data_IF_317700591022
#
_entry.id   IF_317700591022
#
_cell.length_a   1.000
_cell.length_b   1.000
_cell.length_c   1.000
_cell.angle_alpha   90.00
_cell.angle_beta   90.00
_cell.angle_gamma   90.00
#
_symmetry.space_group_name_H-M   'P 1'
#
loop_
_entity.id
_entity.type
_entity.pdbx_description
1 polymer ?
#
# COMPACT_ATOMS: atom_id res chain seq x y z
N UNK A 1 -8.99 25.41 4.40
CA UNK A 1 -8.93 24.95 3.39
C UNK A 1 -7.86 23.64 3.33
N UNK A 2 -8.39 22.68 3.75
CA UNK A 2 -7.25 21.65 4.31
C UNK A 2 -6.39 21.18 3.30
N UNK A 3 -4.79 21.07 3.33
CA UNK A 3 -3.74 21.02 2.19
C UNK A 3 -3.40 19.61 2.27
N UNK A 4 -4.55 18.51 2.79
CA UNK A 4 -3.33 17.28 3.05
C UNK A 4 -4.78 16.05 1.74
N UNK A 5 -5.23 16.61 0.76
CA UNK A 5 -6.40 15.82 0.13
C UNK A 5 -5.07 15.56 -0.98
N UNK A 6 -4.03 14.66 -0.92
CA UNK A 6 -3.72 13.03 -1.53
C UNK A 6 -4.56 12.62 -2.18
N UNK A 7 -4.54 11.81 -3.48
CA UNK A 7 -5.90 11.39 -4.23
C UNK A 7 -5.67 9.73 -3.37
N UNK A 8 -6.14 9.36 -2.40
CA UNK A 8 -5.54 8.22 -1.93
C UNK A 8 -6.37 6.71 -3.00
N UNK A 9 -6.54 7.31 -3.92
CA UNK A 9 -7.45 5.98 -4.69
C UNK A 9 -6.14 4.91 -5.54
N UNK A 10 -4.85 5.04 -4.55
CA UNK A 10 -4.58 4.18 -5.88
C UNK A 10 -2.97 3.51 -4.60
N UNK A 11 -3.38 3.59 -2.98
CA UNK A 11 -2.66 2.86 -2.63
C UNK A 11 -3.03 1.40 -1.48
N UNK A 12 -2.77 0.51 -1.49
CA UNK A 12 -2.94 -0.77 -1.17
C UNK A 12 -3.81 -0.22 0.42
N UNK A 13 -5.15 -0.88 0.25
CA UNK A 13 -5.90 -0.56 2.03
C UNK A 13 -6.00 -1.67 2.45
N UNK A 14 -4.87 -1.76 3.72
CA UNK A 14 -5.09 -2.52 4.77
C UNK A 14 -5.95 -2.12 5.90
N UNK A 15 -6.97 -3.01 6.09
CA UNK A 15 -7.83 -2.86 7.17
C UNK A 15 -7.82 -4.03 8.22
N UNK A 16 -7.24 -3.78 9.61
CA UNK A 16 -6.89 -4.16 10.66
C UNK A 16 -8.00 -4.18 11.76
N UNK A 17 -8.53 -5.52 11.87
CA UNK A 17 -10.04 -5.96 12.54
C UNK A 17 -9.88 -6.65 13.68
N UNK A 18 -10.44 -6.62 14.81
CA UNK A 18 -9.87 -7.50 15.98
C UNK A 18 -10.73 -6.60 17.41
N UNK A 19 -11.45 -7.55 18.44
CA UNK A 19 -11.60 -6.96 19.42
C UNK A 19 -10.60 -5.84 20.17
N UNK A 20 -11.27 -5.40 20.94
CA UNK A 20 -10.22 -4.27 21.50
C UNK A 20 -9.17 -5.64 22.87
N UNK A 21 -7.87 -4.89 22.85
CA UNK A 21 -6.84 -5.61 23.60
C UNK A 21 -6.66 -6.79 22.58
N UNK A 22 -7.13 -7.07 21.37
CA UNK A 22 -6.13 -8.68 20.17
C UNK A 22 -5.17 -7.84 19.89
N UNK A 23 -3.97 -6.80 20.29
CA UNK A 23 -3.03 -6.46 20.21
C UNK A 23 -2.75 -6.04 18.74
N UNK A 24 -3.86 -5.40 18.16
CA UNK A 24 -3.79 -5.18 16.78
C UNK A 24 -2.66 -3.67 16.79
N UNK A 25 -2.59 -2.87 17.65
CA UNK A 25 -1.47 -1.89 17.51
C UNK A 25 0.06 -2.18 17.47
N UNK A 26 -0.09 -3.54 18.66
CA UNK A 26 1.10 -4.21 18.39
C UNK A 26 2.12 -4.82 17.19
N UNK A 27 0.98 -5.34 16.31
CA UNK A 27 0.70 -5.89 15.08
C UNK A 27 1.19 -4.56 14.23
N UNK A 28 0.65 -3.39 14.34
CA UNK A 28 1.02 -2.67 13.58
C UNK A 28 1.92 -2.21 13.63
N UNK A 29 3.03 -1.69 14.87
CA UNK A 29 4.19 -1.82 14.94
C UNK A 29 5.18 -2.49 14.79
N UNK A 30 4.76 -4.23 15.07
CA UNK A 30 5.98 -4.80 14.51
C UNK A 30 5.84 -5.22 13.12
N UNK A 31 4.99 -4.91 12.18
CA UNK A 31 4.88 -4.83 10.63
C UNK A 31 5.29 -4.12 9.90
N UNK A 32 5.37 -2.56 10.26
CA UNK A 32 6.09 -1.16 10.39
C UNK A 32 7.54 -1.42 10.61
N UNK A 33 8.00 -2.11 11.10
CA UNK A 33 9.67 -2.43 11.65
C UNK A 33 10.46 -1.63 12.19
N UNK A 34 9.81 -0.63 12.65
CA UNK A 34 10.07 0.43 13.32
C UNK A 34 11.88 0.66 13.58
N UNK A 35 12.37 1.12 12.41
CA UNK A 35 13.87 1.29 12.13
C UNK A 35 14.02 3.09 12.77
N UNK A 36 13.49 3.67 13.07
CA UNK A 36 13.97 4.63 14.22
C UNK A 36 13.13 5.84 13.09
N UNK A 37 12.56 6.06 12.12
CA UNK A 37 11.94 7.38 11.31
C UNK A 37 10.39 7.66 11.80
N UNK A 38 9.37 6.62 12.65
CA UNK A 38 8.03 7.47 12.78
C UNK A 38 7.51 7.14 14.31
N UNK A 39 6.78 7.81 14.82
CA UNK A 39 6.68 7.85 16.49
C UNK A 39 5.85 5.98 16.06
N UNK A 40 5.79 5.68 17.14
CA UNK A 40 5.05 4.17 17.13
C UNK A 40 3.49 4.69 16.90
N UNK A 41 3.03 3.55 16.61
CA UNK A 41 1.22 4.09 16.31
C UNK A 41 0.84 3.93 17.42
N UNK A 42 0.09 4.64 17.66
CA UNK A 42 -0.98 5.00 18.81
C UNK A 42 -2.26 5.01 18.26
N UNK A 43 -3.19 3.85 18.87
CA UNK A 43 -4.38 3.50 18.46
C UNK A 43 -5.40 4.42 18.98
N UNK A 44 -6.06 5.68 17.89
CA UNK A 44 -6.70 6.68 18.77
C UNK A 44 -8.21 5.58 18.78
N UNK A 45 -8.82 6.13 20.09
CA UNK A 45 -10.27 5.29 20.12
C UNK A 45 -11.27 5.89 19.63
N UNK A 46 -11.12 6.65 18.76
CA UNK A 46 -12.33 7.33 17.69
C UNK A 46 -13.56 6.31 17.37
N UNK A 47 -14.66 7.04 17.27
CA UNK A 47 -15.61 5.84 16.52
C UNK A 47 -15.68 6.20 15.03
N UNK A 48 -14.94 6.70 14.13
CA UNK A 48 -14.86 6.91 12.81
C UNK A 48 -13.51 5.83 12.35
N UNK A 49 -13.14 5.03 11.18
CA UNK A 49 -12.07 4.94 11.23
C UNK A 49 -10.77 5.54 10.71
N UNK A 50 -9.68 5.33 11.22
CA UNK A 50 -8.91 6.12 11.02
C UNK A 50 -7.95 5.78 9.89
N UNK A 51 -7.36 6.87 9.14
CA UNK A 51 -6.79 6.35 7.58
C UNK A 51 -5.56 6.85 8.25
N UNK A 52 -4.51 6.17 7.88
CA UNK A 52 -2.89 6.53 8.27
C UNK A 52 -1.81 5.83 7.20
N UNK A 53 -1.30 6.40 6.23
CA UNK A 53 -0.57 5.84 5.17
C UNK A 53 0.85 5.57 6.30
N UNK A 54 1.21 4.55 6.10
CA UNK A 54 2.29 3.65 6.80
C UNK A 54 3.23 3.05 5.37
N UNK A 55 4.58 2.22 5.95
CA UNK A 55 5.69 1.16 5.23
C UNK A 55 5.75 0.23 5.95
N UNK A 56 5.07 -0.56 4.50
CA UNK A 56 5.26 -1.98 5.60
C UNK A 56 6.44 -3.02 4.11
N UNK A 57 7.69 -3.22 5.08
CA UNK A 57 8.94 -3.63 4.55
C UNK A 57 8.26 -4.98 3.80
N UNK A 58 8.25 -4.98 2.26
CA UNK A 58 8.16 -6.01 1.57
C UNK A 58 7.09 -5.65 0.68
N UNK A 59 6.52 -4.72 1.15
CA UNK A 59 4.92 -4.14 0.50
C UNK A 59 4.85 -2.59 -0.10
N UNK A 60 5.70 -1.81 0.57
CA UNK A 60 5.94 -0.30 0.25
C UNK A 60 4.99 0.22 0.90
N UNK A 61 4.06 1.81 0.61
CA UNK A 61 3.57 2.54 1.27
C UNK A 61 1.92 2.05 1.11
N UNK A 62 1.40 2.30 2.02
CA UNK A 62 0.28 1.91 1.95
C UNK A 62 -0.78 2.66 2.85
N UNK A 63 -2.26 2.32 3.24
CA UNK A 63 -3.00 2.50 3.56
C UNK A 63 -3.60 2.49 4.56
N UNK A 64 -3.12 2.07 5.79
CA UNK A 64 -3.74 1.33 7.41
C UNK A 64 -4.95 2.12 7.58
N UNK A 65 -5.87 1.38 7.47
CA UNK A 65 -7.52 1.26 8.16
C UNK A 65 -7.83 0.84 9.25
N UNK A 66 -7.33 1.58 10.55
CA UNK A 66 -7.82 1.19 12.14
C UNK A 66 -9.02 1.39 12.40
N UNK A 67 -10.07 -0.12 12.44
CA UNK A 67 -11.01 0.02 13.21
C UNK A 67 -10.86 0.54 15.18
N UNK A 68 -12.12 1.14 15.09
CA UNK A 68 -12.26 1.03 16.96
C UNK A 68 -12.35 -0.44 17.19
N UNK A 69 -11.71 -0.68 17.82
CA UNK A 69 -12.06 -2.28 18.12
C UNK A 69 -13.35 -2.64 19.16
N UNK A 70 -13.78 -3.47 18.75
CA UNK A 70 -14.97 -3.99 19.38
C UNK A 70 -15.04 -4.24 20.69
N UNK A 71 -15.93 -3.82 21.71
CA UNK A 71 -15.96 -4.11 22.80
C UNK A 71 -16.24 -5.69 23.44
N UNK A 72 -17.45 -6.19 21.90
CA UNK A 72 -17.82 -7.69 22.87
C UNK A 72 -19.02 -7.49 23.92
N UNK A 73 -18.86 -5.85 25.12
CA UNK A 73 -19.86 -5.55 25.86
C UNK A 73 -20.97 -4.61 25.35
N UNK A 74 -21.96 -4.78 24.68
CA UNK A 74 -23.24 -3.89 24.71
C UNK A 74 -23.42 -3.67 22.57
N UNK A 75 -24.58 -3.23 22.71
CA UNK A 75 -25.01 -3.08 21.59
C UNK A 75 -23.42 -2.22 20.91
N UNK A 76 -23.19 -2.78 19.79
CA UNK A 76 -22.42 -1.49 18.31
C UNK A 76 -23.72 -0.42 18.51
N UNK A 77 -22.94 0.69 18.88
CA UNK A 77 -24.10 2.17 18.45
C UNK A 77 -24.30 1.53 16.79
N UNK A 78 -25.11 2.57 16.38
CA UNK A 78 -25.35 2.75 14.66
C UNK A 78 -24.33 2.76 13.99
N UNK A 79 -23.50 4.21 14.49
CA UNK A 79 -22.36 5.09 14.34
C UNK A 79 -20.91 3.58 14.08
N UNK A 80 -21.24 2.94 14.87
CA UNK A 80 -19.94 2.39 15.27
C UNK A 80 -20.41 1.04 14.22
N UNK A 81 -21.40 0.69 13.79
CA UNK A 81 -21.88 -0.26 12.50
C UNK A 81 -21.45 0.37 11.57
N UNK A 82 -22.29 1.66 11.24
CA UNK A 82 -21.64 2.46 9.53
C UNK A 82 -20.34 2.73 9.66
N UNK A 83 -19.22 2.94 10.70
CA UNK A 83 -17.85 3.19 10.72
C UNK A 83 -17.32 1.97 9.98
N UNK A 84 -17.37 0.58 10.77
CA UNK A 84 -17.01 -1.00 10.34
C UNK A 84 -17.09 -0.87 8.77
N UNK A 85 -18.60 -0.72 8.24
CA UNK A 85 -19.01 -0.76 7.09
C UNK A 85 -18.32 -0.46 6.05
N UNK A 86 -17.99 1.27 6.73
CA UNK A 86 -17.14 2.30 5.36
C UNK A 86 -15.59 1.28 5.59
N UNK A 87 -15.49 1.36 6.69
CA UNK A 87 -13.68 0.46 7.07
C UNK A 87 -13.95 -0.82 5.93
N UNK A 88 -14.94 -1.68 5.94
CA UNK A 88 -14.60 -2.74 4.95
C UNK A 88 -14.85 -2.72 3.70
N UNK A 89 -15.67 -1.33 3.33
CA UNK A 89 -15.74 -1.46 1.70
C UNK A 89 -14.44 -0.49 1.00
N UNK A 90 -13.40 -0.42 2.11
CA UNK A 90 -12.33 0.81 1.73
C UNK A 90 -11.32 -0.42 1.69
N UNK A 91 -11.29 -1.25 2.52
CA UNK A 91 -10.44 -2.97 2.49
C UNK A 91 -9.48 -3.53 1.88
N UNK A 92 -8.77 -3.03 0.65
CA UNK A 92 -8.26 -4.16 -0.57
C UNK A 92 -7.77 -5.79 0.32
N UNK A 93 -7.29 -5.74 1.35
CA UNK A 93 -6.89 -6.81 2.34
C UNK A 93 -7.46 -6.22 3.68
N UNK A 94 -8.07 -7.73 4.11
CA UNK A 94 -8.35 -7.22 5.51
C UNK A 94 -7.72 -8.91 6.71
N UNK A 95 -6.85 -7.74 7.74
CA UNK A 95 -6.36 -9.01 8.98
C UNK A 95 -7.02 -8.59 10.01
N UNK A 96 -7.06 -10.08 10.13
CA UNK A 96 -8.31 -10.15 11.45
C UNK A 96 -7.86 -10.82 12.47
N UNK A 97 -7.37 -9.97 13.27
CA UNK A 97 -6.46 -10.09 15.01
C UNK A 97 -7.64 -10.94 15.77
N UNK A 98 -6.99 -12.13 15.96
CA UNK A 98 -7.64 -13.43 17.20
C UNK A 98 -6.95 -13.00 18.24
N UNK A 99 -7.15 -12.74 19.38
CA UNK A 99 -6.40 -13.00 20.75
C UNK A 99 -7.43 -13.80 21.77
N UNK A 100 -8.44 -14.56 22.56
CA UNK A 100 -9.43 -15.29 22.87
C UNK A 100 -10.19 -16.17 22.52
N UNK A 101 -10.99 -16.76 23.58
CA UNK A 101 -11.90 -17.72 22.71
C UNK A 101 -12.67 -17.50 22.57
N UNK A 102 -13.62 -16.60 22.49
CA UNK A 102 -14.61 -16.25 22.04
C UNK A 102 -14.09 -15.06 20.22
N UNK A 103 -13.95 -15.95 19.16
CA UNK A 103 -14.32 -15.57 17.72
C UNK A 103 -15.08 -14.92 16.97
N UNK A 104 -16.53 -15.31 17.79
CA UNK A 104 -17.75 -15.25 16.68
C UNK A 104 -17.96 -14.49 15.60
N UNK A 105 -17.57 -12.78 16.51
CA UNK A 105 -17.43 -11.60 15.97
C UNK A 105 -16.62 -11.58 14.80
N UNK A 106 -14.89 -11.94 14.93
CA UNK A 106 -14.41 -11.80 13.77
C UNK A 106 -14.28 -12.52 12.75
N UNK A 107 -15.18 -14.07 12.77
CA UNK A 107 -15.62 -15.11 11.84
C UNK A 107 -16.52 -14.38 10.83
N UNK A 108 -17.83 -13.92 11.62
CA UNK A 108 -18.33 -12.95 11.23
C UNK A 108 -17.71 -11.61 10.13
N UNK A 109 -16.90 -11.07 10.62
CA UNK A 109 -16.01 -9.95 10.10
C UNK A 109 -15.75 -10.90 8.34
N UNK A 110 -14.85 -11.70 8.70
CA UNK A 110 -14.26 -12.65 7.95
C UNK A 110 -15.35 -13.21 6.72
N UNK A 111 -16.18 -13.44 7.21
CA UNK A 111 -17.44 -14.31 5.75
C UNK A 111 -17.82 -12.96 5.37
N UNK A 112 -18.08 -11.66 5.65
CA UNK A 112 -18.65 -10.48 5.19
C UNK A 112 -17.43 -10.05 4.35
N UNK A 113 -15.96 -10.19 4.58
CA UNK A 113 -15.02 -9.55 3.86
C UNK A 113 -15.10 -10.98 2.36
N UNK A 114 -15.22 -12.22 2.73
CA UNK A 114 -15.54 -13.20 1.54
C UNK A 114 -16.41 -13.18 0.96
N UNK A 115 -17.58 -12.77 1.27
CA UNK A 115 -18.88 -12.63 0.23
C UNK A 115 -18.49 -11.01 -0.58
N UNK A 116 -17.38 -10.41 -0.10
CA UNK A 116 -16.82 -8.77 -1.13
C UNK A 116 -16.28 -9.64 -1.53
N UNK A 117 -15.32 -10.41 -1.85
CA UNK A 117 -14.43 -11.15 -2.42
C UNK A 117 -13.05 -10.57 -2.15
N UNK A 118 -13.10 -9.33 -0.86
CA UNK A 118 -11.99 -9.13 -0.08
C UNK A 118 -10.55 -10.40 0.52
N UNK A 119 -9.96 -10.34 -0.24
CA UNK A 119 -8.76 -11.37 0.63
C UNK A 119 -8.44 -11.21 2.00
N UNK A 120 -8.62 -12.13 2.86
CA UNK A 120 -8.86 -11.81 4.57
C UNK A 120 -7.69 -13.14 5.00
N UNK A 121 -7.23 -12.65 6.09
CA UNK A 121 -6.19 -13.20 6.75
C UNK A 121 -5.87 -13.17 8.28
N UNK A 122 -6.37 -14.32 8.51
CA UNK A 122 -6.61 -14.92 9.94
C UNK A 122 -5.31 -14.79 10.85
N UNK A 123 -5.64 -13.78 12.16
CA UNK A 123 -4.29 -13.90 12.17
C UNK A 123 -4.58 -13.84 14.31
N UNK A 124 -3.84 -15.39 14.62
CA UNK A 124 -3.87 -15.82 15.86
C UNK A 124 -3.00 -14.71 17.06
N UNK A 125 -3.30 -13.67 18.02
CA UNK A 125 -2.20 -12.85 18.40
C UNK A 125 -2.43 -13.37 19.71
N UNK A 126 -0.67 -13.43 21.02
CA UNK A 126 -0.35 -13.55 22.40
C UNK A 126 0.07 -14.80 22.21
N UNK A 127 0.06 -15.94 21.10
CA UNK A 127 0.29 -17.23 21.48
C UNK A 127 1.45 -17.21 22.49
N UNK A 128 2.01 -16.15 23.59
CA UNK A 128 3.08 -16.47 24.25
C UNK A 128 2.12 -16.30 25.55
N UNK A 129 1.06 -16.06 25.44
CA UNK A 129 -0.21 -15.67 26.63
C UNK A 129 -0.99 -16.55 26.69
N UNK A 130 -1.67 -17.01 25.67
CA UNK A 130 -2.81 -17.94 25.43
C UNK A 130 -2.67 -19.66 24.91
N UNK A 131 -3.07 -20.05 25.88
CA UNK A 131 -2.57 -21.90 26.38
C UNK A 131 -3.84 -22.57 25.27
N UNK A 132 -4.78 -21.88 24.70
CA UNK A 132 -5.75 -22.34 24.06
C UNK A 132 -5.88 -22.27 22.67
N UNK A 133 -4.21 -22.00 22.03
CA UNK A 133 -4.14 -21.69 20.63
C UNK A 133 -4.60 -22.53 19.59
N UNK A 134 -4.53 -23.58 19.58
CA UNK A 134 -4.68 -24.51 18.83
C UNK A 134 -6.64 -24.90 18.77
N UNK A 135 -7.38 -24.85 19.64
CA UNK A 135 -8.75 -24.95 20.10
C UNK A 135 -9.16 -23.22 18.79
N UNK A 136 -8.28 -22.45 19.13
CA UNK A 136 -9.03 -21.18 18.26
C UNK A 136 -8.36 -21.21 16.40
N UNK A 137 -7.49 -22.18 16.39
CA UNK A 137 -6.87 -22.49 15.44
C UNK A 137 -8.13 -23.35 14.62
N UNK A 138 -8.60 -24.34 15.25
CA UNK A 138 -9.32 -25.66 14.61
C UNK A 138 -10.84 -24.49 14.86
N UNK A 139 -11.31 -23.76 15.44
CA UNK A 139 -12.79 -22.83 15.22
C UNK A 139 -12.14 -22.34 14.02
N UNK A 140 -11.33 -21.35 13.81
CA UNK A 140 -10.93 -20.76 12.71
C UNK A 140 -11.08 -21.45 11.34
N UNK A 141 -10.46 -22.45 11.28
CA UNK A 141 -10.66 -23.53 10.16
C UNK A 141 -11.54 -24.24 9.82
N UNK A 142 -11.76 -24.75 10.57
CA UNK A 142 -13.82 -25.18 10.87
C UNK A 142 -14.73 -24.55 9.75
N UNK A 143 -14.81 -22.80 10.56
CA UNK A 143 -15.84 -22.26 9.89
C UNK A 143 -15.60 -21.40 8.46
N UNK A 144 -13.59 -21.78 8.06
CA UNK A 144 -13.41 -21.01 7.10
C UNK A 144 -12.51 -21.35 5.98
N UNK A 145 -12.01 -22.79 6.43
CA UNK A 145 -11.11 -24.02 5.34
C UNK A 145 -9.82 -23.24 5.27
N UNK A 146 -9.47 -22.40 6.60
CA UNK A 146 -8.08 -21.58 6.27
C UNK A 146 -7.33 -21.70 7.33
N UNK A 147 -5.93 -21.80 7.23
CA UNK A 147 -4.68 -22.12 8.11
C UNK A 147 -5.05 -20.49 8.77
N UNK A 148 -4.99 -20.27 9.82
CA UNK A 148 -4.28 -18.52 10.84
C UNK A 148 -2.85 -18.65 10.94
N UNK A 149 -2.84 -17.56 10.68
CA UNK A 149 -0.99 -17.11 11.01
C UNK A 149 -1.17 -17.15 12.70
N UNK A 150 -0.69 -17.78 12.98
CA UNK A 150 0.20 -17.48 14.72
C UNK A 150 1.43 -16.96 14.87
N UNK A 151 0.84 -15.53 15.66
CA UNK A 151 2.15 -14.88 15.88
C UNK A 151 2.25 -14.41 17.71
N UNK A 152 3.01 -13.71 17.78
CA UNK A 152 3.35 -12.99 19.13
C UNK A 152 3.75 -11.67 18.69
N UNK A 153 3.19 -10.29 18.16
CA UNK A 153 3.33 -9.29 18.25
C UNK A 153 4.24 -8.63 19.25
N UNK A 154 4.41 -8.72 20.05
CA UNK A 154 5.17 -8.25 21.19
C UNK A 154 6.65 -8.64 20.96
N UNK A 155 6.79 -9.98 21.18
CA UNK A 155 7.71 -10.75 20.38
C UNK A 155 8.75 -11.30 19.15
N UNK A 156 7.58 -10.65 18.20
CA UNK A 156 7.48 -10.13 16.64
C UNK A 156 7.85 -11.56 16.10
N UNK A 157 7.67 -12.49 16.95
CA UNK A 157 7.41 -13.91 15.98
C UNK A 157 6.18 -14.19 15.35
N UNK A 158 6.25 -14.64 14.31
CA UNK A 158 5.71 -14.77 13.07
C UNK A 158 4.95 -13.82 12.39
N UNK A 159 5.76 -12.89 12.87
CA UNK A 159 5.42 -11.68 12.26
C UNK A 159 5.77 -11.61 9.89
N UNK A 160 6.78 -12.25 10.07
CA UNK A 160 7.48 -12.03 8.55
C UNK A 160 6.56 -13.18 7.88
N UNK A 161 5.69 -13.97 8.56
CA UNK A 161 4.72 -14.65 7.42
C UNK A 161 3.58 -13.58 7.58
N UNK A 162 3.01 -13.18 8.67
CA UNK A 162 2.11 -12.40 8.23
C UNK A 162 2.26 -11.30 6.56
N UNK A 163 3.66 -11.25 6.46
CA UNK A 163 4.13 -10.28 5.91
C UNK A 163 3.79 -11.16 4.39
N UNK A 164 4.26 -12.07 4.68
CA UNK A 164 4.17 -13.17 3.04
C UNK A 164 2.54 -13.32 2.88
N UNK A 165 2.28 -13.55 3.55
CA UNK A 165 0.62 -13.62 3.37
C UNK A 165 0.08 -12.32 2.65
N UNK A 166 0.49 -11.40 3.12
CA UNK A 166 -0.04 -10.00 2.68
C UNK A 166 0.14 -9.95 1.31
N UNK A 167 1.39 -10.00 1.20
CA UNK A 167 2.00 -10.39 -0.53
C UNK A 167 1.55 -11.16 -1.35
N UNK A 168 1.21 -12.57 -0.80
CA UNK A 168 0.26 -13.34 -1.88
C UNK A 168 -1.34 -13.15 -1.83
N UNK A 169 -1.78 -12.08 -1.38
CA UNK A 169 -3.19 -11.42 -1.17
C UNK A 169 -3.35 -10.48 -2.35
N UNK A 170 -2.06 -9.59 -1.93
CA UNK A 170 -1.94 -8.48 -3.48
C UNK A 170 -2.35 -9.25 -4.74
N UNK A 171 -2.91 -9.14 -5.70
CA UNK A 171 -3.24 -9.51 -7.44
C UNK A 171 -1.79 -9.21 -7.83
N UNK A 172 -1.34 -10.11 -8.60
CA UNK A 172 -0.04 -9.89 -9.40
C UNK A 172 -0.26 -8.12 -10.29
N UNK A 173 -1.71 -7.98 -10.35
CA UNK A 173 -1.60 -6.59 -11.56
C UNK A 173 -1.45 -5.83 -10.72
N UNK A 174 -1.87 -5.95 -9.16
CA UNK A 174 -1.37 -5.27 -8.21
C UNK A 174 0.48 -3.75 -8.52
N UNK A 175 1.21 -4.40 -8.39
CA UNK A 175 2.55 -3.56 -9.08
C UNK A 175 2.77 -3.09 -10.25
N UNK A 176 1.73 -3.53 -11.30
CA UNK A 176 1.38 -3.17 -12.56
C UNK A 176 0.23 -1.75 -12.58
N UNK A 177 -0.09 -2.19 -11.60
CA UNK A 177 -1.21 -0.53 -11.21
C UNK A 177 0.02 0.35 -10.60
N UNK A 178 1.01 0.19 -10.04
CA UNK A 178 1.28 1.57 -8.76
C UNK A 178 2.04 2.48 -9.89
N UNK A 179 2.98 2.21 -10.92
CA UNK A 179 3.96 3.62 -11.55
C UNK A 179 3.58 3.69 -12.71
N UNK A 180 2.70 2.83 -13.54
CA UNK A 180 1.99 4.18 -14.71
C UNK A 180 -0.03 3.53 -14.50
N UNK A 181 -0.44 3.09 -13.89
CA UNK A 181 -1.55 1.95 -13.71
C UNK A 181 -2.83 2.99 -14.76
N UNK A 182 -2.80 3.68 -14.09
CA UNK A 182 -4.10 4.79 -15.27
C UNK A 182 -3.65 6.21 -15.95
N UNK A 183 -1.93 6.08 -16.19
CA UNK A 183 -1.43 7.09 -16.85
C UNK A 183 -1.21 6.75 -18.43
N UNK A 184 -1.00 5.85 -18.78
CA UNK A 184 -0.71 5.25 -19.84
C UNK A 184 -1.05 3.49 -20.02
N UNK A 185 -1.41 3.28 -21.39
CA UNK A 185 -1.56 1.90 -21.69
C UNK A 185 -1.11 1.49 -22.55
N UNK A 186 -1.37 0.60 -23.22
CA UNK A 186 -0.35 -0.23 -24.00
C UNK A 186 0.14 0.48 -25.65
N UNK A 187 0.83 0.16 -26.16
CA UNK A 187 0.69 1.31 -27.36
C UNK A 187 1.03 3.01 -26.99
N UNK A 188 0.91 3.08 -26.07
CA UNK A 188 1.17 4.83 -25.50
C UNK A 188 2.22 5.31 -25.34
N UNK A 189 2.62 7.00 -26.22
CA UNK A 189 3.73 7.60 -26.06
C UNK A 189 4.14 7.97 -25.05
N UNK A 190 5.36 7.67 -24.46
CA UNK A 190 5.91 8.37 -23.20
C UNK A 190 7.27 8.75 -23.44
N UNK A 191 7.56 10.22 -23.09
CA UNK A 191 8.76 10.69 -22.76
C UNK A 191 9.33 11.18 -21.90
N UNK A 192 10.52 10.59 -21.55
CA UNK A 192 11.38 10.55 -20.08
C UNK A 192 12.57 11.59 -20.23
N UNK A 193 12.62 12.42 -19.81
CA UNK A 193 13.73 13.55 -19.68
C UNK A 193 14.36 13.64 -18.82
N UNK A 194 15.85 13.37 -18.57
CA UNK A 194 16.54 13.17 -17.97
C UNK A 194 18.26 13.92 -17.83
N UNK A 195 18.50 14.24 -16.97
CA UNK A 195 19.57 15.29 -16.34
C UNK A 195 20.66 13.92 -16.93
N UNK A 196 21.62 14.74 -17.53
CA UNK A 196 22.67 13.73 -17.70
C UNK A 196 23.71 13.87 -16.30
N UNK A 197 24.40 12.47 -16.27
CA UNK A 197 25.14 12.09 -14.91
C UNK A 197 26.02 13.01 -15.19
N UNK A 198 26.88 14.09 -13.65
CA UNK A 198 27.90 14.27 -13.92
C UNK A 198 29.12 13.17 -13.16
N UNK A 199 30.17 12.82 -14.27
CA UNK A 199 31.20 11.76 -13.91
C UNK A 199 31.95 11.79 -13.05
N UNK A 200 31.59 12.62 -12.23
CA UNK A 200 32.10 12.81 -10.85
C UNK A 200 31.25 12.71 -9.58
N UNK A 201 30.70 11.98 -9.10
CA UNK A 201 31.09 11.09 -8.04
C UNK A 201 30.35 9.84 -7.43
N UNK A 202 31.74 9.30 -6.58
CA UNK A 202 30.98 7.85 -6.30
C UNK A 202 29.62 7.76 -4.74
N UNK A 203 28.69 8.78 -5.19
CA UNK A 203 27.79 9.01 -3.83
C UNK A 203 26.59 7.90 -4.29
N UNK A 204 26.36 7.41 -3.28
CA UNK A 204 24.61 6.21 -3.50
C UNK A 204 23.85 7.25 -3.56
N UNK A 205 23.09 8.53 -3.16
CA UNK A 205 22.24 9.03 -3.72
C UNK A 205 21.78 9.15 -5.70
N UNK A 206 22.97 9.18 -6.41
CA UNK A 206 23.04 9.30 -7.94
C UNK A 206 22.80 7.95 -8.47
N UNK A 207 23.61 6.98 -7.62
CA UNK A 207 23.12 5.06 -7.82
C UNK A 207 21.52 5.42 -8.00
N UNK A 208 21.08 5.53 -6.71
CA UNK A 208 19.47 5.44 -6.80
C UNK A 208 18.73 6.17 -7.49
N UNK A 209 19.29 7.27 -8.02
CA UNK A 209 18.26 8.28 -8.98
C UNK A 209 18.50 7.08 -10.58
N UNK A 210 19.98 6.73 -10.64
CA UNK A 210 20.18 5.63 -11.93
C UNK A 210 19.57 4.36 -11.66
N UNK A 211 18.96 3.81 -10.69
CA UNK A 211 17.82 2.74 -10.63
C UNK A 211 16.84 3.34 -10.94
N UNK A 212 15.89 4.46 -10.05
CA UNK A 212 14.90 4.51 -10.14
C UNK A 212 14.55 4.90 -11.65
N UNK A 213 15.49 5.32 -12.62
CA UNK A 213 15.49 5.62 -14.09
C UNK A 213 15.07 4.61 -14.79
N UNK A 214 16.33 3.58 -14.39
CA UNK A 214 16.15 1.96 -15.08
C UNK A 214 14.71 1.08 -14.73
N UNK A 215 14.46 1.37 -13.94
CA UNK A 215 13.55 0.58 -12.84
C UNK A 215 12.12 1.03 -14.20
N UNK A 216 11.62 2.61 -13.97
CA UNK A 216 10.87 3.73 -14.67
C UNK A 216 10.73 2.88 -16.49
N UNK A 217 11.69 3.00 -17.01
CA UNK A 217 12.44 2.14 -18.24
C UNK A 217 11.24 1.05 -18.45
N UNK A 218 12.38 0.06 -17.63
CA UNK A 218 11.77 -1.59 -17.96
C UNK A 218 10.49 -1.58 -18.05
N UNK A 219 9.67 -0.65 -16.64
CA UNK A 219 8.31 -1.13 -16.36
C UNK A 219 6.86 -0.63 -17.40
N UNK A 220 7.85 0.43 -17.85
CA UNK A 220 7.15 1.06 -19.64
C UNK A 220 7.07 0.09 -20.55
N UNK A 221 8.29 -0.53 -20.93
CA UNK A 221 8.60 -1.84 -21.63
C UNK A 221 7.29 -3.09 -21.49
N UNK A 222 7.75 -3.37 -20.37
CA UNK A 222 6.67 -4.69 -19.92
C UNK A 222 5.32 -4.41 -20.05
N UNK A 223 5.06 -2.96 -20.00
CA UNK A 223 3.32 -2.56 -20.25
C UNK A 223 3.31 -2.19 -21.55
N UNK A 224 4.14 -2.12 -22.82
CA UNK A 224 4.06 -2.33 -24.46
C UNK A 224 3.79 -1.23 -25.05
N UNK A 225 4.19 0.28 -23.74
CA UNK A 225 4.41 1.59 -24.55
C UNK A 225 5.75 2.13 -25.25
N UNK A 226 5.30 2.43 -26.04
CA UNK A 226 6.48 3.30 -27.01
C UNK A 226 6.99 4.58 -25.74
N UNK A 227 8.50 4.09 -25.98
CA UNK A 227 9.41 5.13 -24.92
C UNK A 227 10.52 5.81 -25.25
N UNK A 228 10.47 7.04 -25.54
CA UNK A 228 11.42 8.17 -26.08
C UNK A 228 12.23 8.93 -25.05
N UNK A 229 13.20 9.09 -25.24
CA UNK A 229 14.06 9.55 -24.10
C UNK A 229 14.74 11.00 -24.66
N UNK A 230 14.96 11.95 -23.71
CA UNK A 230 15.87 12.92 -24.24
C UNK A 230 16.55 14.13 -22.94
N UNK A 231 17.53 14.58 -23.35
CA UNK A 231 17.89 15.55 -22.31
C UNK A 231 17.10 17.15 -22.15
N UNK A 232 17.17 17.67 -21.46
CA UNK A 232 16.21 18.67 -21.30
C UNK A 232 16.58 19.82 -22.26
N UNK A 233 17.44 19.71 -22.74
CA UNK A 233 17.97 20.84 -24.12
C UNK A 233 17.18 20.69 -25.46
N UNK A 234 17.15 19.29 -24.99
CA UNK A 234 16.43 18.45 -26.27
C UNK A 234 14.66 18.05 -25.99
N UNK A 235 14.35 18.61 -25.14
CA UNK A 235 12.95 18.08 -25.15
C UNK A 235 12.01 18.83 -26.19
N UNK A 236 12.27 19.88 -26.76
CA UNK A 236 11.66 21.26 -28.31
C UNK A 236 11.90 20.23 -29.14
N UNK A 237 13.05 20.10 -29.55
CA UNK A 237 13.20 18.87 -30.73
C UNK A 237 12.77 17.43 -30.47
N UNK A 238 12.71 17.01 -29.44
CA UNK A 238 11.93 15.84 -29.15
C UNK A 238 10.87 15.68 -29.25
N UNK A 239 10.07 16.95 -28.85
CA UNK A 239 8.34 17.07 -28.46
C UNK A 239 7.88 17.16 -30.29
N UNK A 240 8.75 18.62 -30.99
CA UNK A 240 8.61 18.42 -32.53
C UNK A 240 8.63 17.01 -33.96
N UNK A 241 9.72 16.71 -33.37
CA UNK A 241 9.89 15.18 -34.01
C UNK A 241 9.15 14.11 -33.70
N UNK A 242 8.07 14.24 -32.89
CA UNK A 242 7.23 13.22 -32.68
C UNK A 242 5.47 13.57 -33.85
N UNK A 243 5.08 12.42 -34.49
CA UNK A 243 3.63 12.22 -34.99
C UNK A 243 2.62 12.93 -34.08
N UNK A 244 2.54 12.40 -32.89
CA UNK A 244 1.85 12.96 -31.93
C UNK A 244 2.38 13.40 -30.45
N UNK A 245 1.35 14.11 -29.64
CA UNK A 245 2.47 14.45 -28.05
C UNK A 245 2.45 13.42 -27.43
N UNK A 246 3.35 13.12 -26.36
CA UNK A 246 2.92 12.29 -25.58
C UNK A 246 2.28 11.86 -25.06
N UNK A 247 1.66 10.87 -24.32
CA UNK A 247 0.44 10.55 -23.56
C UNK A 247 1.08 10.95 -22.16
N UNK A 248 2.50 10.98 -21.80
CA UNK A 248 2.84 11.11 -20.35
C UNK A 248 4.06 11.73 -20.23
N UNK A 249 4.84 12.37 -19.87
CA UNK A 249 6.09 13.08 -19.58
C UNK A 249 6.75 12.44 -18.36
N UNK A 250 7.62 11.87 -18.20
CA UNK A 250 8.44 11.71 -17.07
C UNK A 250 9.54 12.55 -17.12
N UNK A 251 10.08 13.33 -15.98
CA UNK A 251 10.93 14.06 -15.69
C UNK A 251 11.97 13.85 -14.28
N UNK A 252 13.19 14.27 -14.21
CA UNK A 252 13.84 14.51 -13.30
C UNK A 252 13.13 15.84 -12.45
N UNK A 253 13.46 15.82 -11.39
CA UNK A 253 12.59 16.13 -10.04
C UNK A 253 13.20 17.88 -10.28
N UNK A 254 14.51 18.13 -10.52
CA UNK A 254 15.65 19.25 -10.66
C UNK A 254 15.02 20.28 -12.13
N UNK A 255 14.52 19.49 -12.80
CA UNK A 255 13.86 20.29 -14.46
C UNK A 255 12.29 20.14 -14.53
N UNK A 256 11.78 19.43 -13.36
CA UNK A 256 10.22 19.59 -13.84
C UNK A 256 9.43 20.52 -14.15
N UNK A 257 9.94 21.99 -13.28
CA UNK A 257 9.04 23.26 -13.88
C UNK A 257 9.61 23.70 -15.33
N UNK A 258 11.02 23.19 -15.66
CA UNK A 258 11.07 23.39 -17.12
C UNK A 258 10.52 22.47 -17.99
N UNK A 259 10.05 21.43 -17.98
CA UNK A 259 9.50 20.37 -18.53
C UNK A 259 7.98 21.11 -18.53
N UNK A 260 7.52 21.44 -17.67
CA UNK A 260 5.99 21.71 -17.24
C UNK A 260 5.92 23.24 -18.38
N UNK A 261 6.63 24.43 -18.59
CA UNK A 261 6.36 25.08 -19.39
C UNK A 261 6.55 24.52 -21.01
N UNK A 262 7.07 23.69 -20.94
CA UNK A 262 7.47 23.58 -22.36
C UNK A 262 6.64 22.14 -23.33
N UNK A 263 5.87 21.06 -22.13
CA UNK A 263 4.93 20.23 -22.14
C UNK A 263 3.57 20.64 -23.10
N UNK A 264 3.11 20.07 -24.42
CA UNK A 264 2.00 19.75 -24.88
C UNK A 264 1.06 20.13 -23.80
N UNK A 265 -0.54 20.35 -24.35
CA UNK A 265 -1.41 20.59 -23.13
C UNK A 265 -2.06 18.82 -22.81
N UNK A 266 -2.33 18.66 -23.89
CA UNK A 266 -2.71 17.13 -23.80
C UNK A 266 -2.13 15.91 -22.84
N UNK A 267 -0.72 16.38 -22.73
CA UNK A 267 0.08 15.26 -22.11
C UNK A 267 0.49 15.83 -20.76
N UNK A 268 0.29 14.47 -19.93
CA UNK A 268 0.41 14.70 -18.53
C UNK A 268 2.04 14.63 -18.15
N UNK A 269 2.12 15.12 -16.99
CA UNK A 269 3.97 15.46 -16.86
C UNK A 269 3.85 14.84 -14.86
N UNK A 270 4.65 13.68 -14.98
CA UNK A 270 5.13 13.49 -13.91
C UNK A 270 6.63 13.10 -13.02
N UNK A 271 6.94 13.11 -12.35
CA UNK A 271 8.76 12.54 -12.19
C UNK A 271 9.59 11.16 -11.33
N UNK A 272 10.25 10.95 -11.94
CA UNK A 272 10.92 9.74 -11.54
C UNK A 272 10.46 9.20 -9.68
N UNK A 273 11.06 10.44 -9.32
CA UNK A 273 10.93 9.98 -7.58
C UNK A 273 8.96 9.84 -7.07
N UNK A 274 8.16 10.65 -7.95
CA UNK A 274 6.61 10.90 -7.53
C UNK A 274 6.24 9.34 -8.17
N UNK A 275 6.71 8.66 -8.99
CA UNK A 275 6.25 7.75 -9.72
C UNK A 275 6.99 5.64 -8.79
N UNK A 276 7.61 6.25 -8.22
CA UNK A 276 8.19 5.22 -7.38
C UNK A 276 7.61 5.25 -5.81
N UNK A 277 6.89 6.65 -5.48
CA UNK A 277 6.22 7.09 -4.27
C UNK A 277 5.23 6.46 -4.27
N UNK A 278 4.48 5.72 -5.06
CA UNK A 278 3.01 5.45 -5.60
C UNK A 278 2.89 3.71 -5.13
#
# INVERSE_FOLDING_TARGET
MDLTGTPMRNQLHIGIFGKRNSGKSTLINALTGNNGLSMPYVADVTTDPVYKTIEIQGIGSCVLIDTAGFDGKGQLSRRDAEGMGLAMERTDVAIIVCAGDDVGQELEWAKEFKLRKAPVIMVINKIDQISNTDKIRNKIYEALKEEPVKISAISRLGIEKVREEIVRCIPEDFEVKRIAGDLVEEGDLVLLVMVRDSQDSQNSQEEQVKQLRLQALCQLLDKGCIVVSCTPDKLGEALTGLTKPPKLIIADSEIFRQVYSKKPGDSLLTSFSVLNSR
#
